data_IF_490396573710
#
_entry.id   IF_490396573710
#
_cell.length_a   1.000
_cell.length_b   1.000
_cell.length_c   1.000
_cell.angle_alpha   90.00
_cell.angle_beta   90.00
_cell.angle_gamma   90.00
#
_symmetry.space_group_name_H-M   'P 1'
#
loop_
_entity.id
_entity.type
_entity.pdbx_description
1 polymer ?
#
# COMPACT_ATOMS: atom_id res chain seq x y z
N UNK A 1 6.70 0.66 22.74
CA UNK A 1 6.17 0.87 21.29
C UNK A 1 4.46 0.88 21.55
N UNK A 2 3.70 1.26 21.22
CA UNK A 2 2.32 0.83 21.66
C UNK A 2 1.22 1.79 21.02
N UNK A 3 1.71 2.53 19.89
CA UNK A 3 0.39 3.30 18.80
C UNK A 3 0.48 2.64 17.54
N UNK A 4 0.47 1.14 17.44
CA UNK A 4 0.38 0.67 15.75
C UNK A 4 -1.53 1.01 15.70
N UNK A 5 -1.80 1.83 14.96
CA UNK A 5 -2.85 1.84 14.61
C UNK A 5 -3.69 0.88 14.23
N UNK A 6 -4.82 0.24 15.04
CA UNK A 6 -5.72 -1.02 14.66
C UNK A 6 -6.02 -1.36 13.16
N UNK A 7 -5.47 -2.01 12.31
CA UNK A 7 -6.14 -2.78 11.16
C UNK A 7 -7.45 -2.16 10.65
N UNK A 8 -8.09 -1.02 11.25
CA UNK A 8 -9.67 -1.41 10.89
C UNK A 8 -10.09 -0.35 10.40
N UNK A 9 -9.30 0.65 9.90
CA UNK A 9 -9.72 1.68 8.99
C UNK A 9 -8.61 2.68 7.94
N UNK A 10 -9.06 2.17 6.57
CA UNK A 10 -8.06 2.71 5.65
C UNK A 10 -7.52 4.33 6.22
N UNK A 11 -6.60 4.50 6.14
CA UNK A 11 -5.59 5.87 6.38
C UNK A 11 -6.44 6.87 5.13
N UNK A 12 -7.03 7.17 4.61
CA UNK A 12 -7.36 7.61 3.29
C UNK A 12 -7.90 6.57 2.36
N UNK A 13 -9.37 7.40 1.81
CA UNK A 13 -10.24 6.95 1.26
C UNK A 13 -10.16 7.98 0.31
N UNK A 14 -9.84 7.92 -1.22
CA UNK A 14 -10.56 8.33 -2.50
C UNK A 14 -11.43 9.22 -2.19
N UNK A 15 -11.56 10.26 -2.88
CA UNK A 15 -12.96 11.29 -2.83
C UNK A 15 -13.95 10.09 -3.79
N UNK A 16 -13.45 9.58 -5.04
CA UNK A 16 -14.28 8.26 -5.74
C UNK A 16 -14.89 6.92 -5.16
N UNK A 17 -14.32 6.75 -3.97
CA UNK A 17 -14.37 5.87 -3.22
C UNK A 17 -13.80 4.20 -3.58
N UNK A 18 -12.83 4.46 -4.67
CA UNK A 18 -12.34 3.27 -5.72
C UNK A 18 -11.03 2.59 -4.76
N UNK A 19 -10.26 3.59 -4.33
CA UNK A 19 -8.91 3.11 -3.60
C UNK A 19 -9.08 3.50 -2.43
N UNK A 20 -8.22 2.79 -1.51
CA UNK A 20 -7.94 3.17 -0.36
C UNK A 20 -6.27 2.68 -0.10
N UNK A 21 -5.65 3.78 1.19
CA UNK A 21 -4.87 2.98 1.11
C UNK A 21 -4.57 2.93 2.94
N UNK A 22 -3.33 1.78 3.07
CA UNK A 22 -3.64 1.33 4.34
C UNK A 22 -1.50 0.99 4.85
N UNK A 23 -1.64 1.24 6.04
CA UNK A 23 -0.35 0.62 6.08
C UNK A 23 0.29 -0.52 6.77
N UNK A 24 0.50 -1.26 5.64
CA UNK A 24 1.00 -2.68 5.65
C UNK A 24 2.18 -2.98 6.68
N UNK A 25 2.34 -3.44 7.75
CA UNK A 25 3.67 -4.28 8.65
C UNK A 25 4.60 -4.64 7.48
N UNK A 26 5.81 -5.46 8.12
CA UNK A 26 6.28 -6.01 6.98
C UNK A 26 6.17 -6.84 5.85
N UNK A 27 5.81 -6.50 4.85
CA UNK A 27 5.51 -7.49 3.28
C UNK A 27 6.71 -8.59 2.79
N UNK A 28 7.46 -8.91 4.30
CA UNK A 28 8.59 -9.77 3.35
C UNK A 28 9.51 -9.89 2.23
N UNK A 29 9.71 -8.64 2.23
CA UNK A 29 10.71 -8.15 1.09
C UNK A 29 11.38 -6.74 1.27
N UNK A 30 12.10 -6.93 2.49
CA UNK A 30 13.04 -5.96 2.99
C UNK A 30 13.53 -5.25 1.97
N UNK A 31 14.57 -6.47 1.32
CA UNK A 31 15.88 -6.20 0.55
C UNK A 31 15.22 -5.31 -1.10
N UNK A 32 14.22 -5.31 -1.61
CA UNK A 32 14.10 -4.78 -2.69
C UNK A 32 12.98 -3.47 -2.16
N UNK A 33 13.12 -3.25 -0.95
CA UNK A 33 11.97 -1.70 -0.28
C UNK A 33 12.64 -0.80 -1.54
N UNK A 34 11.37 0.37 -1.45
CA UNK A 34 10.56 0.48 -0.80
C UNK A 34 9.00 -0.97 -1.70
N UNK A 35 8.35 -1.21 -0.74
CA UNK A 35 7.58 -2.02 -1.48
C UNK A 35 5.94 -1.44 -1.24
N UNK A 36 4.87 -2.31 -2.00
CA UNK A 36 3.65 -2.09 -1.99
C UNK A 36 3.24 -3.18 -2.55
N UNK A 37 1.83 -3.49 -1.51
CA UNK A 37 0.76 -4.49 -2.50
C UNK A 37 -0.52 -3.68 -2.82
N UNK A 38 -0.88 -3.84 -3.71
CA UNK A 38 -2.10 -3.25 -4.27
C UNK A 38 -3.02 -4.45 -4.62
N UNK A 39 -4.00 -4.36 -3.97
CA UNK A 39 -5.10 -5.69 -3.94
C UNK A 39 -4.02 -7.18 -3.62
N UNK A 40 -4.12 -7.76 -4.18
CA UNK A 40 -3.17 -9.54 -4.28
C UNK A 40 -1.97 -9.05 -4.82
N UNK A 41 -1.18 -8.20 -5.70
CA UNK A 41 -0.38 -8.17 -6.42
C UNK A 41 0.35 -7.20 -5.74
N UNK A 42 1.78 -7.86 -5.97
CA UNK A 42 3.28 -7.17 -5.05
C UNK A 42 4.10 -6.52 -6.16
N UNK A 43 3.82 -5.62 -5.49
CA UNK A 43 5.44 -4.26 -6.19
C UNK A 43 6.54 -4.08 -5.63
N UNK A 44 7.46 -4.17 -5.76
CA UNK A 44 8.91 -3.95 -5.26
C UNK A 44 9.70 -2.86 -6.14
N UNK A 45 10.79 -2.27 -5.35
CA UNK A 45 11.17 -1.19 -6.23
C UNK A 45 10.13 0.47 -6.61
N UNK A 46 9.25 0.20 -5.59
CA UNK A 46 8.25 1.05 -6.41
C UNK A 46 8.46 2.35 -6.68
N UNK A 47 8.20 2.78 -7.50
CA UNK A 47 7.93 4.34 -7.92
C UNK A 47 6.57 4.83 -7.90
N UNK A 48 6.57 6.44 -8.80
CA UNK A 48 5.47 6.93 -9.10
C UNK A 48 4.47 6.73 -9.85
N UNK A 49 5.41 6.21 -11.18
CA UNK A 49 4.90 5.87 -12.47
C UNK A 49 4.10 4.67 -12.25
N UNK A 50 5.00 3.39 -11.53
CA UNK A 50 4.34 2.09 -11.07
C UNK A 50 3.44 1.76 -10.51
N UNK A 51 2.85 2.74 -9.54
CA UNK A 51 1.79 2.86 -8.53
C UNK A 51 0.62 3.43 -9.29
N UNK A 52 0.91 4.66 -10.52
CA UNK A 52 -0.33 5.18 -11.04
C UNK A 52 -0.78 4.41 -11.72
N UNK A 53 -0.02 3.25 -12.51
CA UNK A 53 -0.30 2.37 -13.77
C UNK A 53 -0.86 0.81 -12.78
N UNK A 54 -0.32 0.50 -11.57
CA UNK A 54 -0.97 -0.52 -10.35
C UNK A 54 -2.22 0.01 -10.07
N UNK A 55 -2.60 0.97 -9.34
CA UNK A 55 -3.73 1.55 -9.43
C UNK A 55 -4.80 1.93 -10.40
N UNK A 56 -4.41 1.93 -11.74
CA UNK A 56 -5.46 1.98 -12.81
C UNK A 56 -6.73 0.73 -13.08
N UNK A 57 -5.81 -0.30 -12.67
CA UNK A 57 -6.26 -1.93 -12.50
C UNK A 57 -7.62 -2.27 -11.71
#
# INVERSE_FOLDING_TARGET
>A
RSASDSHHHPISISPCGKYSVEFAECLASCGTGPVCLVNDSFYEAVDVEMMRAACAD
#
